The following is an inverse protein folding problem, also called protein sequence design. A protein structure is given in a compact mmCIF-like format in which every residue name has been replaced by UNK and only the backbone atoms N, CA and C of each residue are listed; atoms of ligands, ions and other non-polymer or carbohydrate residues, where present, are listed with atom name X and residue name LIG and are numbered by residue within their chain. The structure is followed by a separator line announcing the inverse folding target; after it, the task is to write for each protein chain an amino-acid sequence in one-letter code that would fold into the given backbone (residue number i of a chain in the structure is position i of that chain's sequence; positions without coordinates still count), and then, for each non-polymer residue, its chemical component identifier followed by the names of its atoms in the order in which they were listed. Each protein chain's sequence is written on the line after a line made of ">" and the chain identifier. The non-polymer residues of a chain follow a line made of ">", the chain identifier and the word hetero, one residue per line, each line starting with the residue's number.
data_IF_288204285212
#
_entry.id   IF_288204285212
#
_cell.length_a   1.000
_cell.length_b   1.000
_cell.length_c   1.000
_cell.angle_alpha   90.00
_cell.angle_beta   90.00
_cell.angle_gamma   90.00
#
_symmetry.space_group_name_H-M   'P 1'
#
loop_
_entity.id
_entity.type
_entity.pdbx_description
1 polymer ?
#
# COMPACT_ATOMS: atom_id res chain seq x y z
N UNK A 1 10.93 12.49 4.95
CA UNK A 1 9.63 11.42 5.12
C UNK A 1 10.03 9.98 4.62
N UNK A 2 10.13 9.08 5.32
CA UNK A 2 10.38 7.64 5.45
C UNK A 2 8.78 7.24 4.79
N UNK A 3 9.51 6.46 3.10
CA UNK A 3 8.45 5.52 2.51
C UNK A 3 9.26 4.08 2.39
N UNK A 4 8.05 3.21 2.23
CA UNK A 4 8.16 1.98 2.10
C UNK A 4 7.90 1.66 1.14
N UNK A 5 8.60 0.31 0.59
CA UNK A 5 8.00 -0.35 -1.04
C UNK A 5 8.58 -1.74 -0.52
N UNK A 6 7.91 -2.77 -1.69
CA UNK A 6 8.37 -4.43 -1.44
C UNK A 6 7.59 -4.54 -2.93
N UNK A 7 9.16 -4.68 -3.51
CA UNK A 7 9.19 -5.19 -5.18
C UNK A 7 9.85 -6.30 -5.12
N UNK A 8 9.48 -7.04 -6.62
CA UNK A 8 10.68 -7.67 -6.90
C UNK A 8 11.22 -6.56 -8.68
N UNK A 9 12.24 -7.41 -9.02
CA UNK A 9 12.63 -6.96 -10.17
C UNK A 9 11.74 -6.39 -11.19
N UNK A 10 10.62 -7.21 -11.51
CA UNK A 10 9.92 -6.52 -12.50
C UNK A 10 8.92 -5.67 -12.43
N UNK A 11 9.17 -5.54 -10.96
CA UNK A 11 8.23 -3.92 -10.86
C UNK A 11 9.16 -2.65 -10.87
N UNK A 12 10.41 -2.74 -10.75
CA UNK A 12 11.36 -1.70 -11.03
C UNK A 12 10.74 -0.55 -11.85
N UNK A 13 10.19 -0.91 -13.35
CA UNK A 13 9.88 0.83 -13.70
C UNK A 13 8.47 1.19 -13.16
N UNK A 14 7.43 0.23 -12.64
CA UNK A 14 6.63 0.90 -12.05
C UNK A 14 6.69 1.76 -10.66
N UNK A 15 7.59 1.11 -9.80
CA UNK A 15 8.63 2.37 -8.64
C UNK A 15 9.19 3.38 -9.15
N UNK A 16 10.14 3.28 -10.35
CA UNK A 16 10.26 4.08 -11.03
C UNK A 16 9.34 5.63 -10.93
N UNK A 17 7.85 5.32 -11.43
CA UNK A 17 7.02 5.86 -12.28
C UNK A 17 6.30 6.60 -11.04
N UNK A 18 6.38 5.47 -9.67
CA UNK A 18 5.47 5.74 -8.41
C UNK A 18 6.96 7.36 -8.02
N UNK A 19 7.98 6.68 -7.46
CA UNK A 19 8.72 7.58 -6.78
C UNK A 19 8.63 8.94 -7.52
N UNK A 20 8.55 9.01 -8.93
CA UNK A 20 8.54 10.15 -9.67
C UNK A 20 7.44 10.98 -9.21
N UNK A 21 6.41 10.23 -9.24
CA UNK A 21 4.65 11.30 -8.78
C UNK A 21 5.09 11.93 -7.52
N UNK A 22 5.93 11.06 -6.35
CA UNK A 22 6.08 11.24 -5.19
C UNK A 22 7.27 12.49 -4.85
N UNK A 23 8.50 12.49 -5.79
CA UNK A 23 9.31 14.00 -5.77
C UNK A 23 8.85 15.40 -6.55
N UNK A 24 7.77 15.06 -7.24
CA UNK A 24 6.78 15.66 -8.19
C UNK A 24 5.95 16.31 -7.19
N UNK A 25 4.74 15.74 -6.09
CA UNK A 25 4.07 16.30 -5.91
C UNK A 25 3.65 15.96 -4.45
N UNK A 26 4.54 15.30 -3.32
CA UNK A 26 4.12 14.28 -2.00
C UNK A 26 4.79 15.51 -1.54
N UNK A 27 5.35 16.70 -1.48
CA UNK A 27 4.79 18.30 -0.52
C UNK A 27 6.70 17.97 0.52
N UNK A 28 7.46 16.56 0.77
CA UNK A 28 8.37 16.89 1.46
C UNK A 28 9.48 17.36 0.89
N UNK A 29 10.26 17.95 1.57
CA UNK A 29 11.39 18.38 0.64
C UNK A 29 12.89 17.21 0.45
N UNK A 30 12.60 16.25 1.53
CA UNK A 30 13.77 14.54 1.32
C UNK A 30 12.37 13.62 1.55
N UNK A 31 12.77 12.69 0.88
CA UNK A 31 12.58 11.14 0.95
C UNK A 31 13.45 10.15 1.44
N UNK A 32 13.04 9.60 2.37
CA UNK A 32 13.95 8.22 2.63
C UNK A 32 13.29 6.95 2.15
N UNK A 33 13.37 6.31 1.06
CA UNK A 33 12.41 5.23 0.52
C UNK A 33 13.53 3.81 0.78
N UNK A 34 12.93 2.96 1.55
CA UNK A 34 12.99 1.91 2.00
C UNK A 34 12.37 0.93 0.94
N UNK A 35 13.54 0.42 0.43
CA UNK A 35 12.69 -0.67 -0.76
C UNK A 35 13.46 -2.10 -0.34
N UNK A 36 12.35 -2.88 0.29
CA UNK A 36 12.74 -4.22 0.31
C UNK A 36 12.30 -5.42 -0.63
N UNK A 37 13.13 -6.17 -0.79
CA UNK A 37 13.66 -6.92 -2.28
C UNK A 37 14.09 -8.23 -2.14
N UNK A 38 13.78 -9.10 -2.76
CA UNK A 38 14.29 -10.04 -2.97
C UNK A 38 15.98 -10.61 -4.08
N UNK A 39 15.36 -9.59 -5.35
CA UNK A 39 16.03 -10.28 -6.66
C UNK A 39 16.70 -8.70 -7.46
N UNK A 40 16.37 -7.69 -7.06
CA UNK A 40 17.10 -6.66 -6.99
C UNK A 40 18.75 -6.37 -7.64
N UNK A 41 18.82 -6.02 -8.99
CA UNK A 41 20.53 -6.37 -9.15
C UNK A 41 20.78 -4.70 -9.22
N UNK A 42 22.03 -4.42 -9.43
CA UNK A 42 22.62 -3.12 -9.75
C UNK A 42 22.17 -2.19 -10.93
N UNK A 43 21.92 -2.54 -11.88
CA UNK A 43 21.03 -2.09 -12.95
C UNK A 43 19.82 -1.73 -12.53
N UNK A 44 19.29 -2.37 -11.57
CA UNK A 44 17.78 -1.79 -11.05
C UNK A 44 17.69 -0.93 -10.09
N UNK A 45 18.90 -1.20 -9.34
CA UNK A 45 18.92 0.06 -8.40
C UNK A 45 19.99 0.85 -8.75
N UNK A 46 20.52 1.00 -9.67
CA UNK A 46 21.15 2.32 -10.45
C UNK A 46 19.59 2.84 -10.99
N UNK A 47 19.22 2.61 -11.77
CA UNK A 47 17.83 2.45 -12.58
C UNK A 47 16.88 3.59 -11.44
N UNK A 48 16.70 3.03 -10.37
CA UNK A 48 15.90 3.68 -9.37
C UNK A 48 16.66 5.01 -8.86
N UNK A 49 17.57 4.87 -8.33
CA UNK A 49 18.68 5.68 -7.97
C UNK A 49 18.52 7.19 -8.75
N UNK A 50 18.96 6.81 -9.70
CA UNK A 50 18.86 7.78 -11.15
C UNK A 50 17.61 8.67 -11.31
N UNK A 51 16.22 7.44 -11.49
CA UNK A 51 14.86 8.58 -11.35
C UNK A 51 14.46 8.76 -9.54
N UNK A 52 15.30 8.64 -9.03
CA UNK A 52 15.23 8.91 -7.51
C UNK A 52 15.42 10.68 -7.02
N UNK A 53 16.88 10.72 -7.95
CA UNK A 53 17.37 11.94 -7.82
C UNK A 53 17.68 12.63 -6.76
N UNK A 54 18.24 13.95 -6.57
CA UNK A 54 18.56 14.36 -4.76
C UNK A 54 17.50 14.39 -3.79
N UNK A 55 16.28 14.01 -3.86
CA UNK A 55 15.38 14.18 -3.39
C UNK A 55 15.15 13.03 -2.14
N UNK A 56 15.66 12.19 -3.08
CA UNK A 56 15.34 10.65 -2.33
C UNK A 56 16.54 9.87 -2.24
N UNK A 57 16.97 9.37 -1.02
CA UNK A 57 17.84 8.75 -0.71
C UNK A 57 17.06 7.17 -0.84
N UNK A 58 17.64 5.95 -1.44
CA UNK A 58 17.42 4.74 -1.62
C UNK A 58 18.09 3.84 -0.46
N UNK A 59 17.51 3.41 0.15
CA UNK A 59 17.90 2.38 1.24
C UNK A 59 17.24 0.94 1.01
N UNK A 60 18.29 -0.21 0.51
CA UNK A 60 17.59 -1.10 -0.17
C UNK A 60 18.23 -2.44 0.75
N UNK A 61 17.01 -3.25 0.90
CA UNK A 61 17.01 -4.53 1.79
C UNK A 61 17.01 -5.84 1.36
N UNK A 62 17.83 -6.46 1.48
CA UNK A 62 17.50 -7.58 1.05
C UNK A 62 16.75 -8.91 1.71
N UNK A 63 15.49 -8.94 1.71
CA UNK A 63 15.03 -9.84 2.39
C UNK A 63 15.32 -11.39 1.94
N UNK A 64 15.45 -12.13 3.11
CA UNK A 64 15.95 -13.68 3.12
C UNK A 64 14.51 -14.21 3.18
N UNK A 65 14.22 -14.60 1.54
CA UNK A 65 12.48 -15.37 1.18
C UNK A 65 12.67 -16.44 2.50
N UNK A 66 13.52 -17.25 3.20
CA UNK A 66 13.54 -18.17 3.64
C UNK A 66 12.38 -17.82 5.35
N UNK A 67 12.75 -16.43 5.47
CA UNK A 67 11.44 -15.83 6.67
C UNK A 67 9.85 -16.52 6.61
N UNK A 68 9.34 -16.66 4.91
CA UNK A 68 8.50 -16.74 4.56
C UNK A 68 8.05 -18.41 3.60
N UNK A 69 8.86 -19.57 4.73
CA UNK A 69 9.07 -20.89 4.38
C UNK A 69 7.52 -20.69 4.90
N UNK A 70 6.97 -21.50 3.91
CA UNK A 70 5.17 -22.20 4.38
C UNK A 70 4.01 -21.16 4.24
N UNK A 71 4.47 -20.10 3.88
CA UNK A 71 3.30 -19.43 3.51
C UNK A 71 2.52 -19.67 2.04
N UNK A 72 0.94 -19.18 2.13
CA UNK A 72 0.36 -19.33 1.17
C UNK A 72 0.95 -18.52 -0.02
N UNK A 73 1.25 -19.24 -1.17
CA UNK A 73 1.70 -18.48 -2.30
C UNK A 73 1.21 -18.79 -3.46
N UNK A 74 0.86 -17.84 -4.14
CA UNK A 74 0.51 -18.39 -6.05
C UNK A 74 1.61 -17.55 -6.87
N UNK A 75 0.89 -17.99 -8.43
CA UNK A 75 1.10 -16.56 -9.32
C UNK A 75 0.73 -15.55 -9.14
N UNK A 76 -0.67 -15.11 -8.55
CA UNK A 76 -0.99 -13.88 -8.30
C UNK A 76 -0.58 -13.33 -7.07
N UNK A 77 -0.35 -13.46 -5.86
CA UNK A 77 -0.01 -13.27 -4.64
C UNK A 77 1.12 -14.36 -4.03
N UNK A 78 3.04 -13.98 -4.81
CA UNK A 78 4.07 -14.12 -4.19
C UNK A 78 4.37 -13.83 -3.00
N UNK A 79 5.24 -14.32 -2.36
CA UNK A 79 5.54 -13.95 -1.09
C UNK A 79 5.80 -12.51 -0.91
N UNK A 80 6.66 -11.77 -1.92
CA UNK A 80 6.70 -10.23 -1.87
C UNK A 80 5.48 -9.43 -1.37
N UNK A 81 4.51 -9.99 -1.08
CA UNK A 81 3.00 -9.15 -0.66
C UNK A 81 3.14 -9.64 0.82
N UNK A 82 3.88 -10.34 1.07
CA UNK A 82 4.00 -10.49 2.75
C UNK A 82 5.07 -9.38 3.11
N UNK A 83 6.37 -9.40 2.20
CA UNK A 83 7.34 -8.04 3.13
C UNK A 83 6.69 -7.24 3.79
N UNK A 84 5.66 -6.27 3.16
CA UNK A 84 4.93 -5.06 3.84
C UNK A 84 4.76 -5.37 5.98
N UNK A 85 3.64 -6.66 6.18
CA UNK A 85 3.55 -7.61 7.28
C UNK A 85 4.92 -7.54 8.26
N UNK A 86 5.90 -8.01 7.29
CA UNK A 86 7.10 -8.06 8.49
C UNK A 86 7.96 -7.22 8.55
N UNK A 87 7.91 -5.96 7.51
CA UNK A 87 8.74 -4.32 7.44
C UNK A 87 8.99 -4.14 9.13
N UNK A 88 8.12 -3.88 10.17
CA UNK A 88 8.64 -3.53 11.06
C UNK A 88 9.94 -4.34 11.96
N UNK A 89 10.58 -5.66 11.46
CA UNK A 89 11.44 -6.33 11.92
C UNK A 89 12.01 -6.22 11.07
N UNK A 90 12.55 -5.71 9.69
CA UNK A 90 13.50 -5.56 8.62
C UNK A 90 13.60 -4.11 8.77
N UNK A 91 13.06 -3.06 9.38
CA UNK A 91 13.50 -1.87 9.00
C UNK A 91 14.57 -1.53 10.41
N UNK A 92 15.40 -0.40 10.08
CA UNK A 92 15.83 0.43 11.07
C UNK A 92 15.47 0.70 12.53
N UNK A 93 15.68 0.31 13.61
CA UNK A 93 15.42 0.16 14.72
C UNK A 93 15.02 2.14 15.23
N UNK A 94 15.77 2.83 14.72
CA UNK A 94 15.52 4.24 15.26
C UNK A 94 14.39 4.91 13.99
N UNK A 95 13.81 3.93 13.50
CA UNK A 95 12.30 4.79 12.80
C UNK A 95 10.78 4.07 13.48
N UNK A 96 10.55 5.33 13.48
CA UNK A 96 9.38 5.17 14.51
C UNK A 96 8.06 4.88 13.52
N UNK A 97 7.96 5.65 12.24
CA UNK A 97 7.00 5.74 11.20
C UNK A 97 7.36 5.61 10.33
N UNK A 98 6.61 5.35 9.21
CA UNK A 98 6.89 4.98 8.09
C UNK A 98 5.59 5.47 6.92
N UNK A 99 5.71 5.49 5.85
CA UNK A 99 4.31 5.22 4.82
C UNK A 99 4.74 4.24 4.07
N UNK A 100 3.98 2.93 3.86
CA UNK A 100 4.02 1.89 2.70
C UNK A 100 3.10 2.48 1.83
N UNK A 101 3.37 2.46 0.61
CA UNK A 101 2.94 2.40 -1.01
C UNK A 101 3.28 1.25 -1.84
N UNK A 102 2.08 0.76 -2.50
CA UNK A 102 2.54 0.00 -3.33
C UNK A 102 2.77 0.94 -4.47
N UNK A 103 3.43 0.29 -5.71
CA UNK A 103 4.08 0.77 -6.99
C UNK A 103 3.30 1.14 -7.92
N UNK A 104 1.70 0.72 -8.06
CA UNK A 104 0.79 0.79 -9.02
C UNK A 104 -0.01 1.72 -8.90
N UNK A 105 0.69 2.60 -8.29
CA UNK A 105 -0.08 3.99 -7.30
C UNK A 105 0.77 5.34 -8.47
N UNK A 106 -0.72 6.60 -8.13
CA UNK A 106 0.19 7.99 -8.04
C UNK A 106 0.08 8.94 -7.17
N UNK A 107 0.88 9.85 -6.85
CA UNK A 107 0.50 10.84 -5.90
C UNK A 107 0.51 12.14 -6.39
N UNK A 108 -0.58 12.82 -6.64
CA UNK A 108 -0.90 13.85 -7.48
C UNK A 108 -1.38 15.41 -6.70
N UNK A 109 -1.17 14.95 -5.31
CA UNK A 109 -0.99 16.00 -3.93
C UNK A 109 -0.16 15.66 -3.05
N UNK A 110 0.34 16.27 -1.54
CA UNK A 110 0.91 16.83 -0.86
C UNK A 110 0.23 15.05 0.28
N UNK A 111 1.39 14.22 0.47
CA UNK A 111 1.39 13.36 1.47
C UNK A 111 1.70 13.91 3.07
N UNK A 112 1.79 15.07 3.03
CA UNK A 112 2.34 15.45 4.54
C UNK A 112 1.07 15.16 5.72
N UNK A 113 -0.08 15.81 4.95
CA UNK A 113 -1.42 15.52 6.31
C UNK A 113 -1.64 13.85 6.47
N UNK A 114 -1.38 12.58 5.50
CA UNK A 114 -1.65 11.52 5.93
C UNK A 114 -0.18 10.89 6.28
N UNK A 115 0.67 11.16 6.39
CA UNK A 115 1.91 10.99 6.86
C UNK A 115 1.92 11.28 8.56
N UNK A 116 1.66 12.43 8.64
CA UNK A 116 1.63 12.95 10.11
C UNK A 116 0.31 12.16 10.78
N UNK A 117 -0.55 11.76 10.03
CA UNK A 117 -2.04 11.38 10.88
C UNK A 117 -1.37 10.59 12.71
N UNK A 118 -2.02 11.24 13.53
CA UNK A 118 -2.17 10.53 14.93
C UNK A 118 -2.62 9.24 14.63
N UNK A 119 -1.46 8.13 15.19
CA UNK A 119 -2.24 6.96 15.03
C UNK A 119 -3.59 6.85 16.65
N UNK A 120 -3.51 7.48 17.49
CA UNK A 120 -4.53 7.61 18.31
C UNK A 120 -4.27 6.10 19.12
N UNK A 121 -3.30 5.37 19.41
CA UNK A 121 -3.23 4.15 19.93
C UNK A 121 -2.90 3.10 18.74
N UNK A 122 -3.41 3.17 17.53
CA UNK A 122 -3.31 1.90 16.84
C UNK A 122 -2.02 2.12 16.00
N UNK A 123 -1.95 0.50 15.31
CA UNK A 123 -0.97 0.15 14.67
C UNK A 123 -0.58 0.88 12.85
N UNK A 124 -1.94 1.04 12.49
CA UNK A 124 -2.10 1.42 11.19
C UNK A 124 -3.03 2.54 10.81
N UNK A 125 -2.39 3.51 9.89
CA UNK A 125 -3.82 4.40 9.17
C UNK A 125 -3.86 3.97 7.60
N UNK A 126 -4.70 3.89 7.25
CA UNK A 126 -5.06 3.27 6.19
C UNK A 126 -6.54 3.40 5.48
N UNK A 127 -6.91 3.16 4.45
CA UNK A 127 -8.12 3.16 3.29
C UNK A 127 -8.76 1.96 3.77
N UNK A 128 -10.30 2.32 3.98
CA UNK A 128 -11.33 0.98 3.68
C UNK A 128 -10.98 -0.11 2.29
N UNK A 129 -10.90 -1.02 2.12
CA UNK A 129 -11.04 -1.42 0.87
C UNK A 129 -12.69 -2.19 0.20
N UNK A 130 -14.07 -1.97 1.82
CA UNK A 130 -15.17 -2.33 1.05
C UNK A 130 -16.01 -1.97 1.94
N UNK A 131 -17.27 -1.53 1.35
CA UNK A 131 -18.61 -1.09 1.88
C UNK A 131 -18.87 -2.30 3.16
N UNK A 132 -19.54 -1.85 3.98
CA UNK A 132 -19.55 -2.23 5.30
C UNK A 132 -20.73 -3.37 5.16
N UNK A 133 -21.20 -3.85 4.16
CA UNK A 133 -21.65 -5.26 4.18
C UNK A 133 -20.80 -6.35 3.56
N UNK A 134 -19.74 -6.00 2.77
CA UNK A 134 -18.80 -6.33 3.04
C UNK A 134 -18.13 -6.80 3.84
N UNK A 135 -18.03 -5.89 4.59
CA UNK A 135 -16.51 -6.36 6.14
C UNK A 135 -17.30 -7.03 7.10
N UNK A 136 -18.93 -7.32 7.02
CA UNK A 136 -19.55 -8.41 7.70
C UNK A 136 -19.31 -9.25 7.38
N UNK A 137 -19.40 -9.78 5.61
CA UNK A 137 -19.01 -11.03 4.93
C UNK A 137 -17.75 -11.55 5.36
N UNK A 138 -16.40 -10.49 5.38
CA UNK A 138 -15.40 -10.89 5.80
C UNK A 138 -14.99 -11.55 7.12
N UNK A 139 -16.12 -10.30 7.88
CA UNK A 139 -15.03 -10.25 9.56
C UNK A 139 -16.13 -12.34 9.53
N UNK A 140 -17.37 -12.79 8.87
CA UNK A 140 -17.56 -14.12 9.06
C UNK A 140 -16.61 -15.27 8.85
N UNK A 141 -16.28 -15.06 7.35
CA UNK A 141 -15.32 -15.66 6.67
C UNK A 141 -13.89 -15.97 7.16
N UNK A 142 -13.31 -14.31 8.16
CA UNK A 142 -12.08 -14.65 8.50
C UNK A 142 -12.15 -15.45 9.94
N UNK A 143 -13.23 -15.36 10.34
CA UNK A 143 -13.22 -15.67 12.22
C UNK A 143 -12.92 -15.09 13.07
N UNK A 144 -13.20 -13.24 12.85
CA UNK A 144 -12.93 -12.14 13.57
C UNK A 144 -14.23 -12.20 14.31
N UNK A 145 -14.49 -12.25 15.78
CA UNK A 145 -15.27 -11.69 16.38
C UNK A 145 -15.78 -10.33 16.72
N UNK A 146 -14.95 -9.14 16.43
CA UNK A 146 -15.64 -8.20 16.02
C UNK A 146 -15.81 -7.71 14.65
N UNK A 147 -16.54 -6.17 14.43
CA UNK A 147 -16.45 -5.91 13.08
C UNK A 147 -15.68 -4.85 13.17
N UNK A 148 -14.27 -5.34 12.12
CA UNK A 148 -13.30 -4.75 11.90
C UNK A 148 -12.84 -4.32 10.77
N UNK A 149 -12.13 -2.88 10.30
CA UNK A 149 -11.96 -2.32 8.93
C UNK A 149 -11.68 -3.88 7.82
N UNK A 150 -11.86 -3.98 7.40
CA UNK A 150 -11.00 -4.33 5.99
C UNK A 150 -10.49 -3.26 5.07
N UNK A 151 -9.50 -3.43 5.32
CA UNK A 151 -9.03 -2.43 4.44
C UNK A 151 -7.48 -2.53 3.03
N UNK A 152 -7.39 -1.75 2.59
CA UNK A 152 -6.56 -2.14 1.20
C UNK A 152 -5.12 -1.61 2.24
N UNK A 153 -4.38 -2.82 1.49
CA UNK A 153 -2.95 -2.57 2.11
C UNK A 153 -1.81 -1.91 1.11
N UNK A 154 -2.26 -1.43 -0.09
CA UNK A 154 -1.07 -0.55 -0.50
C UNK A 154 -0.92 0.61 -0.24
N UNK A 155 -1.97 1.54 0.63
CA UNK A 155 -1.73 2.47 1.35
C UNK A 155 -1.96 2.11 2.52
N UNK A 156 -0.31 2.59 3.45
CA UNK A 156 -0.64 2.54 5.00
C UNK A 156 0.39 3.40 5.67
N UNK A 157 0.01 4.15 6.61
CA UNK A 157 1.39 4.46 7.75
C UNK A 157 1.31 3.52 8.95
N UNK A 158 2.35 3.33 9.00
CA UNK A 158 2.78 2.49 10.17
C UNK A 158 3.49 2.61 11.35
N UNK A 159 2.78 2.76 12.73
CA UNK A 159 3.51 2.85 13.34
C UNK A 159 4.55 1.79 14.25
N UNK A 160 6.18 1.81 13.65
CA UNK A 160 7.06 0.76 13.63
C UNK A 160 6.80 0.26 15.23
N UNK A 161 6.74 1.08 16.11
CA UNK A 161 7.42 1.56 17.22
C UNK A 161 6.55 0.37 18.06
N UNK A 162 5.08 1.00 17.86
CA UNK A 162 4.13 -0.10 18.28
C UNK A 162 3.74 -1.88 17.91
N UNK A 163 4.38 -1.48 16.62
CA UNK A 163 4.27 -3.03 15.97
C UNK A 163 5.51 -3.79 16.53
N UNK A 164 6.26 -3.35 16.80
CA UNK A 164 7.55 -3.83 17.26
C UNK A 164 7.53 -4.67 18.28
N UNK A 165 6.70 -4.04 19.46
CA UNK A 165 6.45 -4.72 20.86
C UNK A 165 5.17 -5.68 20.35
N UNK A 166 4.65 -5.82 19.77
CA UNK A 166 3.24 -6.51 19.51
C UNK A 166 3.34 -7.81 18.46
N UNK A 167 4.15 -7.55 17.72
CA UNK A 167 5.17 -8.39 16.50
C UNK A 167 6.03 -9.56 16.16
N UNK A 168 5.76 -10.35 15.82
CA UNK A 168 7.27 -11.64 15.81
C UNK A 168 6.54 -12.12 14.31
N UNK A 169 7.86 -12.71 13.71
CA UNK A 169 7.88 -13.84 12.35
C UNK A 169 6.93 -14.81 12.34
N UNK A 170 7.03 -15.18 13.78
CA UNK A 170 6.60 -16.86 14.23
C UNK A 170 4.72 -16.51 14.34
N UNK A 171 4.39 -15.32 14.85
CA UNK A 171 3.14 -14.60 14.39
C UNK A 171 2.49 -14.47 13.27
N UNK A 172 3.22 -14.10 12.79
CA UNK A 172 2.58 -14.32 11.09
C UNK A 172 2.74 -15.19 10.16
N UNK A 173 3.59 -16.11 10.91
CA UNK A 173 3.44 -17.62 10.22
C UNK A 173 2.18 -18.45 10.30
N UNK A 174 2.37 -18.28 11.66
CA UNK A 174 1.18 -19.49 12.55
C UNK A 174 -0.02 -18.85 12.20
N UNK A 175 -0.60 -17.58 11.58
CA UNK A 175 -1.46 -16.59 11.82
C UNK A 175 -2.12 -17.41 10.42
N UNK A 176 -0.93 -17.57 9.47
CA UNK A 176 -0.94 -17.30 7.61
C UNK A 176 -1.59 -18.52 7.76
N UNK A 177 -0.67 -19.91 8.22
CA UNK A 177 -1.00 -21.36 8.23
C UNK A 177 -2.23 -21.94 9.04
N UNK A 178 -2.52 -21.47 9.90
CA UNK A 178 -3.83 -21.74 10.63
C UNK A 178 -5.45 -21.17 9.93
N UNK A 179 -5.10 -20.03 9.28
CA UNK A 179 -6.21 -19.31 8.07
C UNK A 179 -5.73 -19.32 6.81
N UNK A 180 -5.00 -20.07 6.57
CA UNK A 180 -4.83 -19.97 4.51
C UNK A 180 -6.17 -20.18 3.84
N UNK A 181 -6.44 -21.37 4.40
CA UNK A 181 -7.96 -21.75 3.54
C UNK A 181 -8.91 -20.61 3.83
N UNK A 182 -8.54 -19.78 4.36
CA UNK A 182 -9.92 -18.88 4.30
C UNK A 182 -9.66 -17.76 3.34
N UNK A 183 -8.40 -17.28 3.48
CA UNK A 183 -7.58 -16.31 2.34
C UNK A 183 -8.33 -16.24 0.86
N UNK A 184 -8.65 -14.88 0.98
CA UNK A 184 -9.12 -14.52 -0.47
C UNK A 184 -8.11 -13.36 -1.30
N UNK A 185 -7.50 -12.40 -0.31
CA UNK A 185 -6.47 -11.58 -0.49
C UNK A 185 -5.47 -11.58 0.98
N UNK A 186 -4.52 -12.29 0.58
CA UNK A 186 -3.67 -12.95 1.58
C UNK A 186 -3.40 -12.11 2.56
N UNK A 187 -2.28 -11.01 1.81
CA UNK A 187 -2.17 -10.03 2.95
C UNK A 187 -3.18 -8.78 3.90
N UNK A 188 -3.84 -8.93 2.87
CA UNK A 188 -4.95 -7.74 3.71
C UNK A 188 -5.89 -8.71 4.65
N UNK A 189 -6.23 -10.16 4.35
CA UNK A 189 -7.08 -10.95 5.39
C UNK A 189 -5.64 -11.32 6.63
N UNK A 190 -4.62 -11.60 6.38
CA UNK A 190 -4.16 -11.72 7.40
C UNK A 190 -3.71 -10.71 8.50
N UNK A 191 -3.40 -9.41 7.83
CA UNK A 191 -3.57 -8.02 8.82
C UNK A 191 -4.89 -8.02 9.03
N UNK A 192 -6.17 -8.21 8.76
CA UNK A 192 -7.18 -7.64 9.18
C UNK A 192 -7.28 -8.95 10.45
N UNK A 193 -6.88 -9.85 10.22
CA UNK A 193 -7.05 -11.67 11.41
C UNK A 193 -5.90 -11.25 12.22
N UNK A 194 -4.90 -10.56 12.37
CA UNK A 194 -3.68 -9.74 13.43
C UNK A 194 -4.04 -8.75 13.98
N UNK A 195 -4.64 -7.43 13.47
CA UNK A 195 -4.66 -6.39 13.45
C UNK A 195 -5.93 -5.78 13.41
N UNK A 196 -6.69 -5.94 12.72
CA UNK A 196 -8.15 -5.69 12.32
C UNK A 196 -8.61 -4.25 13.12
N UNK A 197 -8.52 -4.87 14.72
CA UNK A 197 -8.97 -3.32 16.25
C UNK A 197 -7.96 -2.60 16.22
N UNK A 198 -6.56 -2.54 15.43
CA UNK A 198 -5.58 -1.53 15.94
C UNK A 198 -5.43 -0.46 14.52
N UNK A 199 -6.56 -0.39 13.75
CA UNK A 199 -6.45 0.06 12.70
C UNK A 199 -7.31 2.19 12.19
N UNK A 200 -6.93 2.85 12.48
CA UNK A 200 -7.00 3.82 12.38
C UNK A 200 -7.91 4.56 10.45
N UNK A 201 -8.76 4.67 10.37
CA UNK A 201 -9.65 4.16 8.70
C UNK A 201 -9.57 5.75 8.50
N UNK A 202 -8.97 6.47 7.04
CA UNK A 202 -8.68 7.54 6.41
C UNK A 202 -9.43 7.90 4.76
N UNK A 203 -10.04 8.53 5.24
CA UNK A 203 -10.33 8.61 3.54
C UNK A 203 -10.05 8.15 2.22
N UNK A 204 -11.11 7.28 1.95
CA UNK A 204 -10.77 6.40 0.88
C UNK A 204 -10.58 7.39 -0.50
N UNK A 205 -11.48 7.76 -0.88
CA UNK A 205 -11.69 9.33 -2.16
C UNK A 205 -10.27 9.73 -2.02
N UNK A 206 -9.85 10.18 -0.75
CA UNK A 206 -8.63 11.04 -0.62
C UNK A 206 -7.37 10.25 -1.17
N UNK A 207 -7.16 9.38 -0.33
CA UNK A 207 -5.62 8.77 -0.12
C UNK A 207 -5.59 6.93 -1.12
N UNK A 208 -6.59 6.74 -1.44
CA UNK A 208 -6.65 5.77 -2.04
C UNK A 208 -7.90 5.53 -3.29
N UNK A 209 -7.72 6.40 -4.16
CA UNK A 209 -8.97 6.71 -5.11
C UNK A 209 -8.65 5.73 -6.42
N UNK A 210 -9.60 4.92 -6.89
CA UNK A 210 -9.40 4.12 -8.16
C UNK A 210 -10.64 4.85 -8.55
N UNK A 211 -10.38 4.14 -10.42
CA UNK A 211 -11.79 4.19 -11.00
C UNK A 211 -13.00 3.53 -10.97
N UNK A 212 -13.32 2.30 -10.08
CA UNK A 212 -13.59 1.78 -9.95
C UNK A 212 -14.54 2.42 -8.40
N UNK A 213 -13.69 2.74 -7.71
CA UNK A 213 -14.46 3.18 -6.38
C UNK A 213 -15.32 5.02 -7.12
N UNK A 214 -14.84 5.75 -7.93
CA UNK A 214 -15.09 6.97 -8.70
C UNK A 214 -16.43 7.02 -9.59
N UNK A 215 -16.00 5.49 -10.33
CA UNK A 215 -17.68 5.09 -11.04
C UNK A 215 -18.64 4.69 -10.08
N UNK A 216 -18.39 4.13 -8.78
CA UNK A 216 -19.69 3.56 -7.76
C UNK A 216 -20.08 4.99 -7.26
N UNK A 217 -19.16 6.21 -6.69
CA UNK A 217 -19.32 7.44 -6.49
C UNK A 217 -20.65 8.07 -7.89
N UNK A 218 -19.99 7.96 -8.35
CA UNK A 218 -20.65 8.52 -9.49
C UNK A 218 -21.76 7.69 -10.46
N UNK A 219 -21.98 6.73 -9.86
CA UNK A 219 -23.37 5.85 -10.16
C UNK A 219 -24.33 6.00 -9.10
N UNK A 220 -24.23 6.71 -7.93
CA UNK A 220 -24.97 6.76 -7.13
C UNK A 220 -25.79 8.33 -6.91
N UNK A 221 -27.09 8.30 -7.49
CA UNK A 221 -27.98 9.28 -7.87
C UNK A 221 -28.63 10.39 -6.26
N UNK A 222 -27.87 10.14 -5.60
CA UNK A 222 -27.87 10.51 -4.74
C UNK A 222 -26.57 11.92 -4.05
N UNK A 223 -25.53 11.26 -4.87
CA UNK A 223 -24.11 12.04 -4.72
C UNK A 223 -24.05 12.93 -5.50
N UNK A 224 -23.59 13.87 -6.00
CA UNK A 224 -22.89 14.96 -6.63
C UNK A 224 -21.65 13.90 -7.55
N UNK A 225 -22.38 13.78 -8.70
CA UNK A 225 -21.02 13.50 -9.93
C UNK A 225 -19.40 14.12 -9.62
N UNK A 226 -18.74 13.47 -9.15
CA UNK A 226 -17.19 14.02 -9.49
C UNK A 226 -16.06 14.33 -10.88
N UNK A 227 -15.97 15.02 -11.10
CA UNK A 227 -14.82 15.51 -12.32
C UNK A 227 -13.28 15.06 -11.89
N UNK A 228 -12.50 15.32 -13.09
CA UNK A 228 -11.28 15.31 -13.06
C UNK A 228 -10.40 16.40 -12.34
N UNK A 229 -11.47 17.22 -12.24
CA UNK A 229 -10.84 19.07 -11.85
C UNK A 229 -10.86 18.32 -10.62
N UNK A 230 -12.11 18.34 -9.68
CA UNK A 230 -12.16 17.66 -8.56
C UNK A 230 -11.13 16.97 -7.71
N UNK A 231 -11.00 15.46 -8.68
CA UNK A 231 -10.04 14.75 -8.60
C UNK A 231 -8.18 15.77 -8.59
N UNK A 232 -8.05 16.83 -9.31
CA UNK A 232 -7.06 16.91 -9.12
C UNK A 232 -6.83 17.65 -7.83
N UNK A 233 -7.95 18.58 -7.47
CA UNK A 233 -7.90 19.25 -6.31
C UNK A 233 -8.20 18.75 -4.89
N UNK A 234 -8.75 17.74 -4.98
CA UNK A 234 -8.74 16.72 -3.63
C UNK A 234 -8.16 15.63 -3.09
N UNK A 235 -7.57 14.41 -4.01
CA UNK A 235 -7.56 13.64 -4.31
C UNK A 235 -5.93 13.79 -4.28
N UNK A 236 -5.38 12.92 -3.22
CA UNK A 236 -3.74 13.18 -2.43
C UNK A 236 -3.00 11.27 -3.44
N UNK A 237 -3.51 10.39 -3.89
CA UNK A 237 -3.52 9.58 -3.49
C UNK A 237 -4.33 8.53 -5.11
N UNK A 238 -4.11 7.76 -6.33
CA UNK A 238 -4.30 7.26 -7.17
C UNK A 238 -3.91 6.24 -6.87
N UNK A 239 -4.83 4.88 -7.29
CA UNK A 239 -4.22 3.40 -7.16
C UNK A 239 -5.00 2.67 -8.38
N UNK A 240 -4.31 2.11 -8.86
CA UNK A 240 -4.43 1.38 -9.91
C UNK A 240 -4.62 -0.42 -9.47
N UNK A 241 -4.93 -0.22 -8.10
CA UNK A 241 -5.31 -2.00 -8.10
C UNK A 241 -5.84 -2.97 -9.06
N UNK A 242 -5.88 -4.36 -8.93
CA UNK A 242 -6.42 -5.17 -9.85
C UNK A 242 -6.37 -5.02 -11.38
N UNK A 243 -6.90 -5.68 -12.17
CA UNK A 243 -6.26 -6.06 -13.64
C UNK A 243 -6.27 -4.72 -14.23
N UNK A 244 -6.93 -4.01 -14.42
CA UNK A 244 -7.50 -2.82 -15.01
C UNK A 244 -6.59 -1.73 -14.81
N UNK A 245 -5.47 -1.10 -15.79
CA UNK A 245 -3.53 -1.04 -15.45
C UNK A 245 -3.92 0.53 -16.80
N UNK A 246 -3.25 1.38 -16.15
CA UNK A 246 -3.01 2.50 -17.65
C UNK A 246 -1.99 2.55 -18.10
N UNK A 247 -1.03 1.40 -18.05
CA UNK A 247 -0.20 0.68 -18.75
C UNK A 247 -0.19 -0.05 -19.61
N UNK A 248 -1.25 -0.65 -19.41
CA UNK A 248 -1.71 -1.87 -20.62
C UNK A 248 -2.72 -1.17 -21.58
N UNK A 249 -2.52 -2.07 -22.52
CA UNK A 249 -3.81 -2.18 -23.66
C UNK A 249 -5.20 -2.41 -23.34
N UNK A 250 -6.20 -1.44 -23.41
CA UNK A 250 -7.48 -1.99 -23.40
C UNK A 250 -8.26 -1.51 -21.62
N UNK A 251 -7.24 -0.47 -21.02
CA UNK A 251 -7.87 0.40 -19.88
C UNK A 251 -8.88 0.85 -19.98
N UNK A 252 -9.57 0.79 -18.93
CA UNK A 252 -11.21 1.37 -18.83
C UNK A 252 -11.35 2.52 -18.09
N UNK A 253 -11.33 3.47 -17.75
CA UNK A 253 -11.22 4.23 -16.59
C UNK A 253 -10.92 5.45 -17.12
N UNK A 254 -11.00 6.94 -15.91
CA UNK A 254 -10.39 8.19 -16.80
C UNK A 254 -9.45 8.73 -15.59
N UNK A 255 -8.94 8.00 -14.84
CA UNK A 255 -7.79 8.61 -14.61
C UNK A 255 -6.36 7.88 -14.99
N UNK A 256 -6.30 7.44 -15.68
CA UNK A 256 -5.38 6.94 -17.06
C UNK A 256 -4.29 8.27 -16.93
N UNK A 257 -5.38 9.34 -17.28
CA UNK A 257 -4.41 10.98 -17.62
C UNK A 257 -3.60 11.22 -16.63
N UNK A 258 -3.93 10.99 -15.21
CA UNK A 258 -2.79 11.26 -14.27
C UNK A 258 -1.28 10.28 -14.34
N UNK A 259 -1.30 9.36 -14.84
CA UNK A 259 -0.71 8.77 -14.67
C UNK A 259 0.22 8.52 -15.87
N UNK A 260 -0.36 9.08 -16.90
CA UNK A 260 0.61 9.99 -18.06
C UNK A 260 0.83 11.00 -18.04
N UNK A 261 0.48 11.96 -16.90
CA UNK A 261 0.56 13.19 -16.35
C UNK A 261 2.15 12.87 -15.51
N UNK A 262 2.19 11.54 -15.28
CA UNK A 262 3.54 11.52 -14.07
C UNK A 262 4.72 10.44 -14.35
N UNK A 263 4.21 9.76 -15.23
CA UNK A 263 4.83 8.86 -15.38
C UNK A 263 5.93 8.93 -16.81
N UNK A 264 6.16 9.92 -17.46
CA UNK A 264 7.23 10.66 -18.54
C UNK A 264 7.82 11.50 -17.72
#
# INVERSE_FOLDING_TARGET
>A
MNLLFAINRNFTDLLCNCIRSIVKNGGADHYDAYILHSDLQDDHKIRIDQMAGEKVSSHYIAVDESMFEGFPESNRYPKQIYYRLAAPLLLPRELDRILYLDVDLMVINSLEELYHTDFEGNYYVACSHVKELLTKFNQLRLGVEEVVPYINTGVMVMNLTALRENLTIEQIRETAQKKMHTFLLPDQDLLTVMHGERIKLVDTMRYNLSDRLLSYHNANPRNQPLDLQWVRKNVVIIHYYGKNKPWKNGYSGILDVFYHENAK
#
